data_IF_780096423304
#
_entry.id   IF_780096423304
#
_cell.length_a   1.000
_cell.length_b   1.000
_cell.length_c   1.000
_cell.angle_alpha   90.00
_cell.angle_beta   90.00
_cell.angle_gamma   90.00
#
_symmetry.space_group_name_H-M   'P 1'
#
loop_
_entity.id
_entity.type
_entity.pdbx_description
1 polymer ?
#
# COMPACT_ATOMS: atom_id res chain seq x y z
N UNK A 1 -39.68 -10.40 -58.84
CA UNK A 1 -38.38 -9.43 -58.61
C UNK A 1 -38.25 -10.21 -57.45
N UNK A 2 -36.71 -10.87 -56.89
CA UNK A 2 -36.80 -11.29 -55.67
C UNK A 2 -35.42 -10.06 -55.21
N UNK A 3 -35.25 -10.10 -53.94
CA UNK A 3 -34.04 -8.95 -53.34
C UNK A 3 -33.44 -10.11 -52.84
N UNK A 4 -32.06 -10.49 -53.53
CA UNK A 4 -31.32 -11.42 -52.78
C UNK A 4 -30.73 -10.37 -51.71
N UNK A 5 -30.81 -10.85 -50.28
CA UNK A 5 -30.20 -9.86 -49.47
C UNK A 5 -28.97 -10.87 -49.04
N UNK A 6 -27.53 -10.00 -49.36
CA UNK A 6 -26.22 -10.62 -49.15
C UNK A 6 -26.18 -10.33 -47.92
N UNK A 7 -25.98 -11.76 -47.18
CA UNK A 7 -25.14 -12.09 -45.67
C UNK A 7 -23.76 -10.90 -45.50
N UNK A 8 -23.29 -10.51 -45.19
CA UNK A 8 -21.87 -10.22 -45.18
C UNK A 8 -21.70 -11.22 -43.73
N UNK A 9 -20.34 -11.73 -44.70
CA UNK A 9 -19.80 -12.98 -43.53
C UNK A 9 -18.71 -12.09 -42.94
N UNK A 10 -19.21 -12.13 -41.35
CA UNK A 10 -18.05 -11.39 -40.29
C UNK A 10 -17.12 -12.30 -40.00
N UNK A 11 -15.63 -12.47 -40.80
CA UNK A 11 -14.48 -13.37 -40.70
C UNK A 11 -14.30 -12.62 -39.31
N UNK A 12 -14.06 -13.78 -38.23
CA UNK A 12 -14.04 -13.75 -36.75
C UNK A 12 -12.62 -13.80 -37.21
N UNK A 13 -11.26 -13.03 -37.43
CA UNK A 13 -10.24 -13.05 -36.47
C UNK A 13 -9.96 -13.37 -34.76
N UNK A 14 -9.89 -14.85 -35.42
CA UNK A 14 -9.55 -15.40 -34.06
C UNK A 14 -7.73 -15.09 -33.95
N UNK A 15 -7.45 -13.75 -33.08
CA UNK A 15 -6.03 -13.80 -32.68
C UNK A 15 -5.37 -15.21 -31.86
N UNK A 16 -3.96 -15.30 -32.62
CA UNK A 16 -3.70 -16.52 -31.95
C UNK A 16 -3.09 -15.93 -30.70
N UNK A 17 -3.22 -16.47 -29.89
CA UNK A 17 -2.97 -16.09 -28.48
C UNK A 17 -1.61 -17.14 -28.63
N UNK A 18 -0.28 -16.28 -28.86
CA UNK A 18 0.50 -17.30 -28.73
C UNK A 18 0.83 -18.13 -27.51
N UNK A 19 0.81 -19.58 -27.39
CA UNK A 19 1.11 -20.33 -26.36
C UNK A 19 2.77 -19.94 -25.63
N UNK A 20 2.79 -19.30 -24.58
CA UNK A 20 4.17 -19.53 -23.99
C UNK A 20 4.62 -20.79 -23.96
N UNK A 21 5.72 -21.24 -24.76
CA UNK A 21 6.55 -22.68 -25.17
C UNK A 21 6.68 -23.01 -23.39
N UNK A 22 6.49 -22.36 -22.62
CA UNK A 22 7.20 -22.51 -21.16
C UNK A 22 5.42 -23.05 -20.58
N UNK A 23 5.48 -23.95 -20.12
CA UNK A 23 4.24 -25.05 -19.18
C UNK A 23 4.81 -24.77 -17.87
N UNK A 24 4.43 -23.45 -17.28
CA UNK A 24 5.19 -23.41 -16.03
C UNK A 24 3.35 -23.26 -15.03
N UNK A 25 3.57 -23.70 -13.99
CA UNK A 25 2.11 -22.63 -13.03
C UNK A 25 2.26 -21.30 -12.92
N UNK A 26 0.96 -20.95 -13.62
CA UNK A 26 0.01 -19.13 -13.38
C UNK A 26 1.00 -18.55 -12.18
N UNK A 27 1.42 -18.94 -10.92
CA UNK A 27 1.81 -18.63 -9.98
C UNK A 27 3.03 -18.56 -9.96
N UNK A 28 4.23 -19.17 -10.00
CA UNK A 28 5.11 -18.91 -10.67
C UNK A 28 5.47 -18.20 -11.59
N UNK A 29 4.98 -17.86 -12.90
CA UNK A 29 4.99 -17.11 -13.88
C UNK A 29 5.04 -15.62 -13.04
N UNK A 30 3.85 -15.27 -12.65
CA UNK A 30 3.46 -14.03 -11.78
C UNK A 30 5.11 -13.75 -10.76
N UNK A 31 5.35 -14.78 -9.94
CA UNK A 31 6.05 -14.72 -9.06
C UNK A 31 7.96 -14.21 -9.85
N UNK A 32 8.03 -15.19 -11.09
CA UNK A 32 9.14 -14.49 -12.02
C UNK A 32 8.74 -13.24 -12.40
N UNK A 33 8.00 -12.91 -12.90
CA UNK A 33 7.11 -11.58 -13.74
C UNK A 33 7.39 -10.51 -12.80
N UNK A 34 6.99 -10.30 -11.21
CA UNK A 34 7.20 -9.98 -10.30
C UNK A 34 8.65 -9.48 -9.99
N UNK A 35 9.58 -10.61 -9.72
CA UNK A 35 11.03 -10.21 -9.52
C UNK A 35 11.59 -9.77 -10.57
N UNK A 36 11.50 -9.51 -11.68
CA UNK A 36 11.78 -9.36 -13.27
C UNK A 36 11.24 -8.45 -13.16
N UNK A 37 10.33 -7.21 -12.87
CA UNK A 37 10.04 -6.30 -12.74
C UNK A 37 10.68 -5.66 -11.59
N UNK A 38 10.79 -5.97 -10.17
CA UNK A 38 11.59 -5.20 -9.17
C UNK A 38 13.20 -5.06 -9.46
N UNK A 39 14.00 -6.12 -10.34
CA UNK A 39 14.80 -6.00 -10.69
C UNK A 39 14.77 -4.67 -11.80
N UNK A 40 14.40 -4.52 -12.97
CA UNK A 40 14.36 -3.94 -13.75
C UNK A 40 13.99 -2.48 -13.06
N UNK A 41 13.26 -2.83 -11.83
CA UNK A 41 13.18 -1.06 -11.47
C UNK A 41 14.66 -0.74 -10.26
N UNK A 42 15.17 -1.71 -9.81
CA UNK A 42 16.39 -1.53 -8.94
C UNK A 42 17.44 -1.01 -10.25
N UNK A 43 17.60 -1.76 -11.22
CA UNK A 43 18.56 -1.30 -12.54
C UNK A 43 18.32 0.20 -12.72
N UNK A 44 17.08 0.50 -12.89
CA UNK A 44 16.93 1.82 -13.71
C UNK A 44 17.18 3.16 -12.48
N UNK A 45 17.50 2.80 -10.74
CA UNK A 45 17.55 2.90 -9.94
C UNK A 45 19.04 3.38 -9.96
N UNK A 46 19.54 2.49 -10.19
CA UNK A 46 20.88 2.38 -10.21
C UNK A 46 21.11 3.56 -11.61
N UNK A 47 20.30 3.42 -12.91
CA UNK A 47 20.80 4.61 -13.82
C UNK A 47 20.33 5.60 -14.21
N UNK A 48 19.72 5.71 -12.79
CA UNK A 48 19.72 7.22 -12.13
C UNK A 48 20.53 7.73 -11.21
N UNK A 49 21.09 7.05 -10.80
CA UNK A 49 22.28 7.17 -10.21
C UNK A 49 23.54 7.56 -10.79
N UNK A 50 23.58 6.88 -12.25
CA UNK A 50 24.99 6.80 -13.02
C UNK A 50 25.31 6.29 -12.93
N UNK A 51 24.95 4.88 -11.58
CA UNK A 51 26.54 4.19 -11.22
C UNK A 51 26.25 2.54 -12.92
N UNK A 52 25.72 2.82 -13.93
CA UNK A 52 25.14 1.83 -14.63
C UNK A 52 25.88 1.84 -16.14
N UNK A 53 27.12 2.60 -16.20
CA UNK A 53 27.73 3.01 -16.69
C UNK A 53 27.18 3.68 -18.34
N UNK A 54 28.06 3.23 -19.31
CA UNK A 54 27.52 4.02 -20.90
C UNK A 54 26.31 3.53 -21.26
N UNK A 55 25.72 2.84 -21.20
CA UNK A 55 24.58 1.97 -21.31
C UNK A 55 23.36 2.68 -20.68
N UNK A 56 23.89 2.69 -19.23
CA UNK A 56 23.27 3.64 -18.20
C UNK A 56 22.98 5.06 -18.39
N UNK A 57 23.88 5.56 -18.78
CA UNK A 57 23.72 7.12 -19.40
C UNK A 57 22.69 7.39 -20.55
N UNK A 58 22.97 6.53 -21.44
CA UNK A 58 21.87 6.89 -22.66
C UNK A 58 20.54 6.65 -21.89
N UNK A 59 20.24 5.13 -21.12
CA UNK A 59 18.78 4.98 -20.59
C UNK A 59 18.36 6.40 -19.41
N UNK A 60 18.76 6.68 -18.54
CA UNK A 60 19.15 8.03 -17.78
C UNK A 60 18.27 9.17 -18.80
N UNK A 61 19.28 9.55 -20.08
CA UNK A 61 18.92 10.68 -21.00
C UNK A 61 17.22 9.72 -21.37
N UNK A 62 16.52 8.82 -21.91
CA UNK A 62 15.45 8.74 -22.19
C UNK A 62 14.49 9.13 -21.06
N UNK A 63 14.77 8.42 -19.87
CA UNK A 63 14.06 8.24 -18.66
C UNK A 63 13.79 10.27 -18.16
N UNK A 64 14.73 10.69 -18.52
CA UNK A 64 14.43 11.83 -18.11
C UNK A 64 13.79 12.83 -19.50
N UNK A 65 13.54 12.62 -20.51
CA UNK A 65 13.19 12.69 -21.69
C UNK A 65 11.69 12.35 -21.79
N UNK A 66 11.20 11.32 -20.80
CA UNK A 66 10.22 10.67 -21.13
C UNK A 66 9.63 11.50 -19.66
N UNK A 67 9.76 11.52 -18.59
CA UNK A 67 9.52 11.61 -16.95
C UNK A 67 10.13 12.87 -16.52
N UNK A 68 10.95 13.27 -17.05
CA UNK A 68 11.54 14.61 -16.64
C UNK A 68 12.17 14.32 -15.45
N UNK A 69 12.21 15.51 -14.29
CA UNK A 69 12.63 15.52 -13.02
C UNK A 69 12.20 14.56 -11.86
N UNK A 70 11.08 13.86 -12.63
CA UNK A 70 10.11 12.79 -11.58
C UNK A 70 10.46 11.44 -12.62
N UNK A 71 11.74 11.37 -12.85
CA UNK A 71 12.28 10.52 -13.79
C UNK A 71 12.40 8.62 -12.34
N UNK A 72 12.80 9.64 -11.30
CA UNK A 72 12.81 8.56 -10.48
C UNK A 72 11.21 7.91 -9.93
N UNK A 73 10.20 8.46 -10.05
CA UNK A 73 8.93 8.40 -9.91
C UNK A 73 8.84 6.31 -10.63
N UNK A 74 9.41 6.55 -12.02
CA UNK A 74 8.97 5.38 -12.65
C UNK A 74 9.65 3.97 -12.48
N UNK A 75 11.19 3.61 -12.16
CA UNK A 75 11.43 2.98 -11.03
C UNK A 75 10.92 2.57 -9.81
N UNK A 76 10.39 3.24 -8.78
CA UNK A 76 9.54 3.20 -7.61
C UNK A 76 8.05 2.57 -8.28
N UNK A 77 7.02 2.95 -9.28
CA UNK A 77 6.25 2.58 -9.91
C UNK A 77 6.83 0.95 -10.23
N UNK A 78 7.65 0.71 -10.85
CA UNK A 78 7.71 -0.57 -10.70
C UNK A 78 8.41 -1.53 -10.40
N UNK A 79 9.02 -1.31 -9.09
CA UNK A 79 9.24 -2.07 -8.11
C UNK A 79 7.70 -2.07 -6.54
N UNK A 80 6.76 -1.30 -6.87
CA UNK A 80 5.53 -1.07 -6.28
C UNK A 80 4.78 -2.35 -7.10
N UNK A 81 5.08 -2.17 -8.28
CA UNK A 81 3.75 -2.96 -9.10
C UNK A 81 4.63 -4.91 -9.27
N UNK A 82 6.00 -4.78 -9.12
CA UNK A 82 6.77 -5.48 -8.98
C UNK A 82 5.86 -6.70 -7.68
N UNK A 83 6.30 -6.01 -6.44
CA UNK A 83 5.80 -6.16 -5.25
C UNK A 83 4.55 -6.64 -5.16
N UNK A 84 3.31 -5.67 -6.29
CA UNK A 84 1.68 -5.73 -6.04
C UNK A 84 1.76 -7.50 -6.50
N UNK A 85 2.64 -8.43 -7.48
CA UNK A 85 2.63 -9.10 -8.09
C UNK A 85 2.75 -10.36 -7.13
N UNK A 86 3.69 -10.19 -6.05
CA UNK A 86 3.77 -11.03 -5.46
C UNK A 86 3.05 -11.10 -4.47
N UNK A 87 1.57 -10.30 -3.82
CA UNK A 87 0.70 -9.81 -3.06
C UNK A 87 -0.52 -11.09 -3.57
N UNK A 88 -0.56 -10.70 -4.86
CA UNK A 88 -2.00 -11.31 -5.51
C UNK A 88 -2.08 -12.43 -5.82
N UNK A 89 -3.54 -13.17 -5.39
CA UNK A 89 -3.19 -14.81 -5.59
C UNK A 89 -3.69 -14.75 -7.21
N UNK A 90 -4.14 -14.05 -7.71
CA UNK A 90 -5.49 -14.16 -9.40
C UNK A 90 -4.58 -12.97 -10.35
N UNK A 91 -4.62 -14.24 -10.99
CA UNK A 91 -3.46 -13.28 -11.90
C UNK A 91 -4.76 -12.59 -12.96
N UNK A 92 -5.77 -12.37 -12.87
CA UNK A 92 -7.05 -11.49 -13.95
C UNK A 92 -6.81 -10.29 -12.68
N UNK A 93 -6.51 -10.05 -12.08
CA UNK A 93 -6.81 -9.24 -11.29
C UNK A 93 -5.36 -8.13 -11.62
N UNK A 94 -4.21 -8.72 -11.91
CA UNK A 94 -2.81 -8.04 -12.10
C UNK A 94 -2.92 -7.08 -13.13
N UNK A 95 -3.94 -7.22 -14.07
CA UNK A 95 -4.49 -6.37 -15.68
C UNK A 95 -4.89 -5.38 -15.30
N UNK A 96 -5.80 -5.80 -14.44
CA UNK A 96 -6.40 -4.39 -13.86
C UNK A 96 -5.82 -3.41 -13.02
N UNK A 97 -5.52 -3.83 -11.99
CA UNK A 97 -4.10 -3.26 -11.34
C UNK A 97 -3.12 -2.60 -12.17
N UNK A 98 -2.33 -3.35 -12.64
CA UNK A 98 -1.41 -2.31 -14.02
C UNK A 98 -2.30 -1.36 -14.63
N UNK A 99 -3.12 -1.46 -15.33
CA UNK A 99 -3.67 -0.35 -15.64
C UNK A 99 -4.27 0.95 -14.43
N UNK A 100 -4.92 0.68 -13.81
CA UNK A 100 -4.89 1.77 -12.89
C UNK A 100 -3.73 2.08 -12.22
N UNK A 101 -2.54 1.59 -11.98
CA UNK A 101 -1.30 2.39 -11.83
C UNK A 101 -0.23 3.04 -12.85
N UNK A 102 -0.85 2.31 -13.79
CA UNK A 102 0.00 3.40 -15.25
C UNK A 102 -1.14 4.59 -15.23
N UNK A 103 -2.96 4.94 -14.94
CA UNK A 103 -3.65 5.70 -14.97
C UNK A 103 -2.61 6.78 -14.07
N UNK A 104 -2.49 5.98 -12.88
CA UNK A 104 -1.84 7.27 -11.57
C UNK A 104 -0.85 7.67 -11.76
N UNK A 105 0.57 6.95 -12.83
CA UNK A 105 1.13 7.77 -13.12
C UNK A 105 1.16 8.79 -14.34
N UNK A 106 0.11 8.43 -15.09
CA UNK A 106 -0.05 9.45 -16.09
C UNK A 106 -0.75 10.62 -15.26
N UNK A 107 -1.51 10.46 -14.91
CA UNK A 107 -2.47 11.97 -14.30
C UNK A 107 -1.58 12.41 -13.37
N UNK A 108 -0.56 11.62 -12.58
CA UNK A 108 0.55 12.80 -11.77
C UNK A 108 1.22 12.94 -12.47
N UNK A 109 2.00 12.72 -13.39
CA UNK A 109 2.88 13.30 -14.49
C UNK A 109 2.52 14.86 -15.16
N UNK A 110 0.54 14.06 -15.89
CA UNK A 110 0.27 15.21 -16.31
C UNK A 110 0.12 16.19 -15.23
N UNK A 111 -0.02 16.57 -13.92
CA UNK A 111 -0.43 17.60 -12.97
C UNK A 111 0.72 18.38 -12.59
N UNK A 112 1.61 17.36 -12.27
CA UNK A 112 2.96 18.05 -12.02
C UNK A 112 3.34 18.77 -13.41
N UNK A 113 3.61 18.67 -14.62
CA UNK A 113 3.64 19.28 -15.68
C UNK A 113 2.50 21.15 -16.19
N UNK A 114 1.38 20.77 -15.06
CA UNK A 114 0.38 21.99 -15.31
C UNK A 114 0.59 23.21 -14.29
N UNK A 115 1.69 23.01 -13.40
CA UNK A 115 2.23 23.80 -12.53
C UNK A 115 3.05 25.01 -13.19
N UNK A 116 3.82 24.92 -14.32
CA UNK A 116 4.88 25.31 -14.71
C UNK A 116 4.56 26.39 -14.87
N UNK A 117 5.15 27.63 -15.59
CA UNK A 117 4.67 28.61 -16.23
C UNK A 117 4.84 28.50 -17.69
N UNK A 118 3.54 28.57 -18.63
CA UNK A 118 3.25 28.87 -19.72
C UNK A 118 4.32 29.46 -20.55
N UNK A 119 5.43 30.00 -20.47
CA UNK A 119 6.67 30.47 -21.28
C UNK A 119 7.56 28.74 -21.47
N UNK A 120 7.49 28.43 -20.52
CA UNK A 120 8.68 27.53 -20.18
C UNK A 120 8.41 26.08 -20.42
N UNK A 121 6.91 25.51 -20.59
CA UNK A 121 6.18 24.38 -20.57
C UNK A 121 7.35 23.27 -21.37
N UNK A 122 7.11 23.85 -22.65
CA UNK A 122 7.24 23.31 -23.99
C UNK A 122 8.92 23.43 -24.12
N UNK A 123 9.64 24.51 -23.84
CA UNK A 123 11.38 24.40 -23.63
C UNK A 123 11.98 23.89 -22.78
N UNK A 124 11.18 23.49 -21.09
CA UNK A 124 11.56 23.03 -20.12
C UNK A 124 11.34 21.91 -19.91
N UNK A 125 10.77 20.99 -20.76
CA UNK A 125 9.84 20.09 -20.06
C UNK A 125 10.67 18.90 -19.72
N UNK A 126 11.97 18.42 -20.12
CA UNK A 126 12.62 17.88 -19.31
C UNK A 126 13.27 18.06 -17.56
N UNK A 127 13.16 19.24 -16.99
CA UNK A 127 13.25 20.01 -15.94
C UNK A 127 11.70 19.99 -14.90
N UNK A 128 10.45 19.56 -15.82
CA UNK A 128 9.45 19.13 -15.70
C UNK A 128 8.64 17.77 -14.95
N UNK A 129 7.71 17.08 -16.04
CA UNK A 129 7.33 15.68 -16.07
C UNK A 129 7.55 15.02 -17.41
N UNK A 130 8.24 15.41 -17.43
CA UNK A 130 9.09 15.25 -19.51
C UNK A 130 8.05 15.27 -20.42
N UNK A 131 7.88 14.76 -21.58
CA UNK A 131 7.16 14.69 -22.81
C UNK A 131 5.64 13.94 -22.28
N UNK A 132 5.92 12.87 -21.50
CA UNK A 132 4.58 11.92 -21.02
C UNK A 132 3.80 12.89 -20.07
N UNK A 133 4.61 14.02 -19.09
CA UNK A 133 3.30 14.78 -18.32
C UNK A 133 3.15 15.68 -19.39
N UNK A 134 3.78 16.28 -20.62
CA UNK A 134 3.62 17.61 -21.55
C UNK A 134 1.76 17.26 -22.37
N UNK A 135 2.71 15.63 -23.16
CA UNK A 135 0.82 15.45 -23.07
C UNK A 135 -0.81 15.10 -22.31
N UNK A 136 -0.60 14.46 -21.67
CA UNK A 136 -1.20 14.69 -20.47
C UNK A 136 -2.03 15.93 -20.51
N UNK A 137 -1.05 17.19 -19.84
CA UNK A 137 -1.55 17.96 -19.30
C UNK A 137 -1.97 18.81 -20.86
N UNK A 138 -1.15 18.65 -21.89
CA UNK A 138 -1.53 19.70 -23.29
C UNK A 138 -2.90 19.72 -23.41
N UNK A 139 -4.43 18.78 -23.71
CA UNK A 139 -5.42 18.82 -23.65
C UNK A 139 -6.29 20.19 -22.68
N UNK A 140 -5.93 20.36 -21.34
CA UNK A 140 -6.26 21.14 -20.02
C UNK A 140 -5.62 22.99 -20.33
N UNK A 141 -4.28 22.78 -20.98
CA UNK A 141 -3.77 24.17 -21.34
C UNK A 141 -4.18 24.60 -22.90
N UNK A 142 -4.25 23.90 -23.70
CA UNK A 142 -4.99 24.56 -24.96
C UNK A 142 -6.49 24.75 -24.90
N UNK A 143 -7.16 23.66 -24.36
CA UNK A 143 -8.64 23.75 -24.42
C UNK A 143 -9.35 24.13 -22.45
N UNK A 144 -9.00 24.60 -21.94
CA UNK A 144 -9.49 24.44 -20.66
C UNK A 144 -8.25 25.21 -19.55
N UNK A 145 -9.07 25.67 -18.44
CA UNK A 145 -8.35 25.95 -17.60
C UNK A 145 -7.40 25.32 -16.86
N UNK A 146 -6.09 25.52 -15.59
CA UNK A 146 -5.57 25.34 -15.34
C UNK A 146 -5.82 24.04 -13.75
N UNK A 147 -6.97 25.27 -13.51
CA UNK A 147 -7.46 24.38 -12.35
C UNK A 147 -8.79 23.13 -12.54
N UNK A 148 -9.35 23.19 -13.95
CA UNK A 148 -10.12 22.46 -14.38
C UNK A 148 -9.10 21.30 -14.45
N UNK A 149 -7.37 21.20 -15.26
CA UNK A 149 -7.09 20.37 -15.81
C UNK A 149 -6.30 19.34 -14.32
N UNK A 150 -6.00 20.79 -13.04
CA UNK A 150 -5.90 19.62 -11.64
C UNK A 150 -7.48 19.40 -11.42
N UNK A 151 -7.98 19.56 -11.60
CA UNK A 151 -9.61 18.45 -11.01
C UNK A 151 -9.52 17.19 -11.56
N UNK A 152 -9.68 17.52 -13.05
CA UNK A 152 -9.69 15.96 -13.79
C UNK A 152 -8.94 14.98 -13.73
N UNK A 153 -7.35 15.96 -13.84
CA UNK A 153 -6.23 14.92 -12.99
C UNK A 153 -5.84 14.27 -11.72
N UNK A 154 -6.68 14.94 -10.97
CA UNK A 154 -6.68 14.37 -9.44
C UNK A 154 -7.88 13.61 -9.50
N UNK A 155 -9.07 13.49 -10.11
CA UNK A 155 -10.29 12.77 -9.93
C UNK A 155 -9.55 11.12 -10.78
N UNK A 156 -8.40 11.48 -12.04
CA UNK A 156 -8.19 10.26 -12.79
C UNK A 156 -7.29 9.61 -12.02
N UNK A 157 -6.16 10.51 -10.98
CA UNK A 157 -5.55 9.71 -10.26
C UNK A 157 -5.95 8.67 -9.01
N UNK A 158 -7.28 9.39 -8.29
CA UNK A 158 -7.86 9.05 -7.08
C UNK A 158 -8.43 7.59 -7.78
N UNK A 159 -9.27 8.01 -9.11
CA UNK A 159 -9.93 6.22 -10.17
C UNK A 159 -8.61 5.45 -10.16
N UNK A 160 -7.89 5.54 -10.50
CA UNK A 160 -6.50 4.64 -10.39
C UNK A 160 -6.36 3.97 -9.77
N UNK A 161 -6.05 4.74 -8.29
CA UNK A 161 -6.05 4.12 -7.29
C UNK A 161 -7.04 3.10 -6.00
N UNK A 162 -8.49 3.54 -6.65
CA UNK A 162 -9.59 2.81 -6.94
C UNK A 162 -9.04 1.67 -7.57
N UNK A 163 -8.68 1.68 -9.01
CA UNK A 163 -8.75 0.26 -9.70
C UNK A 163 -7.62 -0.41 -9.62
N UNK A 164 -6.08 0.29 -8.75
CA UNK A 164 -4.80 -0.07 -8.28
C UNK A 164 -4.80 -1.49 -7.12
N UNK A 165 -5.98 -0.79 -6.25
CA UNK A 165 -5.76 -1.21 -5.21
C UNK A 165 -7.22 -2.04 -4.98
N UNK A 166 -8.32 -1.88 -5.16
CA UNK A 166 -9.31 -2.06 -5.03
C UNK A 166 -9.77 -2.54 -3.53
N UNK A 167 -9.51 -0.94 -2.81
CA UNK A 167 -9.72 -1.02 -1.69
C UNK A 167 -11.23 -1.83 -1.05
N UNK A 168 -10.81 -1.99 0.08
CA UNK A 168 -11.90 -2.15 0.62
C UNK A 168 -12.42 -1.21 1.54
N UNK A 169 -13.20 -0.87 0.92
CA UNK A 169 -13.60 0.69 1.50
C UNK A 169 -14.54 0.53 2.98
N UNK A 170 -14.73 -0.57 3.65
CA UNK A 170 -15.54 -1.27 4.59
C UNK A 170 -14.00 -0.88 5.81
N UNK A 171 -12.89 -1.23 5.12
CA UNK A 171 -11.83 -1.62 6.12
C UNK A 171 -11.39 -0.18 6.57
N UNK A 172 -11.10 0.47 5.40
CA UNK A 172 -10.10 1.86 5.26
C UNK A 172 -11.01 3.00 6.05
N UNK A 173 -12.82 2.76 6.38
CA UNK A 173 -13.39 3.37 6.86
C UNK A 173 -13.34 3.52 8.36
N UNK A 174 -13.09 1.65 8.93
CA UNK A 174 -13.51 1.14 10.10
C UNK A 174 -11.85 1.63 10.55
N UNK A 175 -10.36 1.89 10.27
CA UNK A 175 -9.21 2.15 10.27
C UNK A 175 -9.38 4.11 10.93
N UNK A 176 -10.14 4.58 9.60
CA UNK A 176 -10.27 6.12 9.77
C UNK A 176 -11.03 6.28 11.26
N UNK A 177 -12.36 5.66 11.39
CA UNK A 177 -12.81 6.13 12.21
C UNK A 177 -12.49 5.53 13.55
N UNK A 178 -11.83 4.54 13.87
CA UNK A 178 -11.44 3.82 14.95
C UNK A 178 -10.15 4.95 15.23
N UNK A 179 -9.47 5.69 14.58
CA UNK A 179 -8.59 6.85 14.84
C UNK A 179 -9.49 8.35 15.66
N UNK A 180 -10.67 8.05 14.98
CA UNK A 180 -11.10 9.41 15.54
C UNK A 180 -12.57 9.37 16.39
N UNK A 181 -12.26 7.91 17.02
CA UNK A 181 -13.55 7.66 18.47
C UNK A 181 -12.31 7.89 19.50
N UNK A 182 -12.45 9.08 20.11
CA UNK A 182 -12.10 8.73 22.25
C UNK A 182 -12.41 8.25 22.80
N UNK A 183 -11.27 7.18 22.78
CA UNK A 183 -11.32 5.99 23.56
C UNK A 183 -12.74 6.36 24.93
N UNK A 184 -13.64 5.18 24.85
CA UNK A 184 -14.32 5.85 26.13
C UNK A 184 -13.75 4.83 27.82
N UNK A 185 -13.16 5.43 28.17
CA UNK A 185 -13.12 5.42 29.75
C UNK A 185 -13.75 4.11 29.97
N UNK A 186 -13.15 3.22 31.22
CA UNK A 186 -13.58 1.71 31.16
C UNK A 186 -14.68 2.16 32.49
N UNK A 187 -16.15 2.57 32.30
CA UNK A 187 -17.15 2.37 32.97
C UNK A 187 -17.20 1.08 33.44
N UNK A 188 -17.00 0.87 35.06
CA UNK A 188 -17.72 -0.16 35.75
C UNK A 188 -18.82 -0.37 35.97
N UNK A 189 -19.24 -1.94 34.72
CA UNK A 189 -20.25 -2.60 34.93
C UNK A 189 -20.94 -2.90 36.17
N UNK A 190 -22.35 -2.39 36.29
CA UNK A 190 -22.84 -2.83 37.75
C UNK A 190 -24.05 -3.57 36.54
N UNK A 191 -23.54 -5.08 36.89
CA UNK A 191 -24.71 -5.81 36.81
C UNK A 191 -25.72 -5.60 37.30
N UNK A 192 -27.09 -5.64 36.17
CA UNK A 192 -28.24 -5.94 36.77
C UNK A 192 -28.71 -6.81 35.35
N UNK A 193 -29.12 -7.82 36.16
CA UNK A 193 -29.79 -9.07 35.98
C UNK A 193 -31.35 -8.77 35.55
N UNK A 194 -31.75 -8.85 34.31
CA UNK A 194 -33.08 -8.65 34.61
C UNK A 194 -33.35 -9.97 33.21
N UNK A 195 -34.55 -11.12 33.21
CA UNK A 195 -35.13 -12.13 32.83
C UNK A 195 -36.15 -11.20 32.00
N UNK A 196 -36.45 -11.59 30.52
CA UNK A 196 -37.60 -11.07 29.97
C UNK A 196 -37.70 -12.87 29.09
N UNK A 197 -38.85 -13.15 28.98
CA UNK A 197 -39.57 -14.36 28.59
C UNK A 197 -40.19 -13.81 27.20
N UNK A 198 -39.85 -14.42 25.69
CA UNK A 198 -40.44 -14.29 24.72
C UNK A 198 -41.51 -15.31 24.63
N UNK A 199 -42.69 -15.41 25.02
CA UNK A 199 -43.73 -15.97 23.84
C UNK A 199 -43.98 -15.89 22.45
N UNK A 200 -43.78 -16.99 21.58
CA UNK A 200 -44.05 -17.73 20.66
C UNK A 200 -45.19 -17.97 19.80
N UNK A 201 -45.80 -17.55 19.26
CA UNK A 201 -47.47 -18.06 18.68
C UNK A 201 -46.99 -18.83 17.49
N UNK A 202 -48.22 -20.37 17.98
CA UNK A 202 -47.78 -21.43 17.09
C UNK A 202 -49.47 -21.05 15.92
N UNK A 203 -49.22 -21.04 14.99
CA UNK A 203 -49.89 -21.93 13.56
C UNK A 203 -49.11 -22.22 12.35
N UNK A 204 -48.92 -23.26 11.78
CA UNK A 204 -49.53 -24.52 11.10
C UNK A 204 -50.51 -24.13 10.43
N UNK A 205 -50.85 -24.63 8.98
CA UNK A 205 -49.72 -25.76 8.50
C UNK A 205 -50.23 -26.01 7.00
N UNK A 206 -49.57 -26.05 5.88
CA UNK A 206 -49.77 -27.20 5.00
C UNK A 206 -49.04 -27.81 4.20
N UNK A 207 -48.97 -29.00 4.10
CA UNK A 207 -47.66 -29.78 3.54
C UNK A 207 -48.30 -30.10 1.87
N UNK A 208 -46.84 -30.61 1.00
CA UNK A 208 -46.73 -31.79 0.30
C UNK A 208 -45.45 -32.22 -0.01
N UNK A 209 -45.15 -33.19 0.86
CA UNK A 209 -44.03 -34.20 0.52
C UNK A 209 -43.58 -34.72 -1.00
N UNK A 210 -42.73 -34.80 -1.47
CA UNK A 210 -42.25 -36.25 -2.40
C UNK A 210 -40.92 -36.05 -2.64
N UNK A 211 -40.25 -37.35 -2.31
CA UNK A 211 -38.72 -37.22 -2.52
C UNK A 211 -37.84 -37.46 -2.01
N UNK A 212 -37.39 -38.14 -0.87
CA UNK A 212 -35.88 -39.04 -0.39
C UNK A 212 -35.06 -39.24 -1.14
N UNK A 213 -33.88 -38.81 -1.57
CA UNK A 213 -32.65 -39.48 -1.72
C UNK A 213 -32.18 -39.20 -0.71
N UNK A 214 -31.74 -39.95 0.93
CA UNK A 214 -31.19 -39.78 1.90
C UNK A 214 -29.44 -40.49 1.11
N UNK A 215 -29.01 -39.57 1.08
CA UNK A 215 -27.16 -39.79 0.93
C UNK A 215 -26.74 -39.49 2.48
N UNK A 216 -26.68 -40.52 3.15
CA UNK A 216 -26.24 -40.72 4.51
C UNK A 216 -24.57 -40.43 4.40
N UNK A 217 -23.87 -39.39 4.74
CA UNK A 217 -23.06 -39.37 4.73
C UNK A 217 -21.77 -39.63 6.26
N UNK A 218 -21.85 -40.47 6.03
CA UNK A 218 -21.25 -41.56 7.61
C UNK A 218 -20.11 -40.61 8.41
N UNK A 219 -20.77 -40.09 9.50
CA UNK A 219 -20.36 -38.88 10.21
C UNK A 219 -18.99 -40.00 10.78
N UNK A 220 -18.09 -40.15 10.21
CA UNK A 220 -16.74 -40.68 10.91
C UNK A 220 -15.74 -39.46 11.33
N UNK A 221 -16.31 -40.04 12.62
CA UNK A 221 -15.29 -39.21 13.93
C UNK A 221 -14.36 -38.93 13.10
N UNK A 222 -13.66 -37.52 13.08
CA UNK A 222 -11.89 -37.57 12.73
C UNK A 222 -10.95 -38.17 13.61
N UNK A 223 -10.37 -39.38 13.02
CA UNK A 223 -9.53 -39.83 14.42
C UNK A 223 -8.36 -39.01 14.85
N UNK A 224 -8.54 -39.05 16.53
CA UNK A 224 -7.67 -38.68 16.75
C UNK A 224 -6.24 -38.63 16.70
N UNK A 225 -5.89 -37.89 16.05
CA UNK A 225 -4.14 -37.63 15.81
C UNK A 225 -3.68 -37.76 17.03
N UNK A 226 -3.21 -38.74 18.12
CA UNK A 226 -2.29 -38.70 18.95
C UNK A 226 -0.84 -38.54 18.69
N UNK A 227 -0.79 -37.01 18.31
CA UNK A 227 0.92 -36.77 17.95
C UNK A 227 1.94 -36.62 19.08
N UNK A 228 2.44 -37.20 19.20
CA UNK A 228 3.21 -37.69 20.58
C UNK A 228 4.21 -36.57 20.20
N UNK A 229 4.34 -35.45 20.15
CA UNK A 229 5.76 -34.49 19.70
C UNK A 229 6.79 -34.90 20.60
N UNK A 230 7.65 -34.99 19.27
CA UNK A 230 9.12 -35.56 19.90
C UNK A 230 9.62 -34.51 20.72
N UNK A 231 10.26 -35.21 22.08
CA UNK A 231 10.83 -34.31 23.08
C UNK A 231 12.15 -33.22 22.67
N UNK A 232 12.34 -32.90 21.61
CA UNK A 232 12.96 -31.82 20.79
C UNK A 232 11.70 -31.01 20.16
N UNK A 233 10.62 -31.10 19.84
CA UNK A 233 10.15 -30.05 19.72
C UNK A 233 9.18 -29.11 21.23
N UNK A 234 9.39 -29.95 21.84
CA UNK A 234 9.16 -29.54 23.35
C UNK A 234 10.41 -28.07 23.84
N UNK A 235 11.59 -28.77 23.88
CA UNK A 235 12.32 -28.12 24.13
C UNK A 235 12.27 -26.74 23.22
N UNK A 236 12.69 -26.69 21.88
CA UNK A 236 12.17 -25.23 21.00
C UNK A 236 11.12 -24.11 21.45
N UNK A 237 9.58 -25.03 21.93
CA UNK A 237 8.78 -24.48 22.17
C UNK A 237 9.16 -23.61 23.76
N UNK A 238 9.92 -23.93 24.73
CA UNK A 238 10.21 -23.44 26.15
C UNK A 238 11.13 -22.42 25.61
N UNK A 239 11.80 -23.09 24.88
CA UNK A 239 13.10 -21.53 24.68
C UNK A 239 12.45 -20.45 24.40
N UNK A 240 11.48 -20.49 23.23
CA UNK A 240 11.02 -19.21 22.36
C UNK A 240 9.90 -18.93 23.45
N UNK A 241 9.12 -19.66 24.05
CA UNK A 241 8.27 -18.89 25.20
C UNK A 241 9.09 -18.08 26.54
N UNK A 242 10.31 -18.70 26.91
CA UNK A 242 10.91 -18.16 27.80
C UNK A 242 11.88 -16.69 27.24
N UNK A 243 12.00 -16.66 25.90
CA UNK A 243 12.86 -15.54 25.12
C UNK A 243 11.83 -14.59 25.40
N UNK A 244 10.32 -14.68 24.89
CA UNK A 244 8.90 -13.81 24.87
C UNK A 244 8.62 -13.20 26.16
N UNK A 245 8.88 -14.45 26.67
CA UNK A 245 8.58 -13.41 28.32
C UNK A 245 9.53 -12.84 29.10
N UNK A 246 10.74 -12.96 28.70
CA UNK A 246 11.69 -12.32 29.25
C UNK A 246 11.85 -10.99 28.67
N UNK A 247 11.31 -11.04 27.18
CA UNK A 247 11.33 -9.65 26.54
C UNK A 247 9.92 -8.88 26.79
N UNK A 248 8.71 -9.42 27.00
CA UNK A 248 7.95 -8.52 27.71
C UNK A 248 7.75 -8.20 29.23
N UNK A 249 8.83 -8.92 29.88
CA UNK A 249 8.96 -8.36 31.03
C UNK A 249 9.99 -7.31 31.28
N UNK A 250 11.06 -7.33 29.94
CA UNK A 250 11.63 -6.21 30.36
C UNK A 250 10.95 -4.65 29.39
N UNK A 251 9.85 -4.91 28.82
CA UNK A 251 8.89 -3.95 28.24
C UNK A 251 7.80 -3.35 29.50
N UNK A 252 7.66 -4.39 30.19
CA UNK A 252 6.52 -3.86 31.48
C UNK A 252 7.21 -3.28 32.35
N UNK A 253 6.92 -1.72 32.49
CA UNK A 253 7.21 -1.38 33.82
C UNK A 253 7.00 -1.77 35.27
N UNK A 254 7.28 -2.21 35.48
CA UNK A 254 7.41 -2.92 37.62
C UNK A 254 7.22 -1.86 38.09
N UNK A 255 6.02 -1.56 38.61
CA UNK A 255 5.61 -0.78 39.73
C UNK A 255 6.24 -1.46 41.08
N UNK A 256 7.60 -0.76 41.29
CA UNK A 256 8.44 -1.09 42.60
C UNK A 256 7.24 -0.74 43.35
N UNK A 257 7.04 -1.06 44.61
CA UNK A 257 6.10 -0.71 45.81
C UNK A 257 7.01 0.11 46.31
N UNK A 258 7.70 1.44 46.61
CA UNK A 258 8.19 2.37 47.07
C UNK A 258 7.24 2.98 48.95
N UNK A 259 6.53 1.95 49.59
CA UNK A 259 6.18 1.73 50.95
C UNK A 259 6.75 1.85 52.05
N UNK A 260 8.39 1.22 51.89
CA UNK A 260 9.31 0.96 52.30
C UNK A 260 10.63 2.04 52.33
N UNK A 261 10.98 2.29 51.01
CA UNK A 261 11.59 3.15 50.70
C UNK A 261 11.97 4.72 51.52
N UNK A 262 12.70 4.81 52.17
CA UNK A 262 13.08 5.94 53.08
C UNK A 262 13.44 7.14 52.07
N UNK A 263 12.39 8.08 51.64
CA UNK A 263 12.43 9.26 50.74
C UNK A 263 14.01 9.87 51.46
N UNK A 264 15.20 9.48 50.35
CA UNK A 264 16.74 10.77 50.58
C UNK A 264 16.50 11.73 49.98
N UNK A 265 16.74 12.93 50.49
CA UNK A 265 16.81 14.11 49.61
C UNK A 265 17.97 14.08 48.55
N UNK A 266 17.56 13.89 47.00
CA UNK A 266 17.86 14.28 46.26
C UNK A 266 19.16 15.27 46.21
N UNK A 267 20.53 14.62 45.72
CA UNK A 267 22.18 15.48 45.80
C UNK A 267 21.89 16.57 44.79
N UNK A 268 22.63 17.39 45.07
CA UNK A 268 22.75 18.97 44.24
C UNK A 268 23.44 18.81 43.00
N UNK A 269 23.57 17.64 42.60
CA UNK A 269 24.40 17.60 41.29
C UNK A 269 23.58 17.57 40.28
N UNK A 270 22.08 17.05 40.52
CA UNK A 270 21.01 17.61 39.59
C UNK A 270 20.71 18.72 38.36
N UNK A 271 21.80 19.90 39.12
CA UNK A 271 21.58 21.52 39.35
C UNK A 271 22.36 22.22 38.47
N UNK A 272 23.57 21.42 38.40
CA UNK A 272 25.27 22.09 38.06
C UNK A 272 25.15 21.81 36.44
N UNK A 273 24.29 21.22 35.36
CA UNK A 273 24.58 20.61 34.00
C UNK A 273 24.03 22.14 33.43
N UNK A 274 23.90 23.30 33.25
CA UNK A 274 23.39 24.26 32.84
C UNK A 274 23.59 26.25 32.90
N UNK A 275 24.94 26.16 32.83
CA UNK A 275 25.75 27.19 32.73
C UNK A 275 26.32 27.84 31.80
N UNK A 276 26.14 28.50 30.38
CA UNK A 276 26.71 28.57 29.20
C UNK A 276 27.48 29.64 29.52
N UNK A 277 29.27 29.30 29.76
CA UNK A 277 29.93 30.84 29.73
C UNK A 277 29.71 31.45 28.98
N UNK A 278 29.59 32.43 28.97
CA UNK A 278 28.95 33.32 26.73
C UNK A 278 30.07 34.36 27.46
N UNK A 279 31.46 33.99 26.70
CA UNK A 279 32.63 34.80 26.73
C UNK A 279 32.09 35.91 25.21
N UNK A 280 32.20 37.06 25.92
CA UNK A 280 31.48 38.44 25.18
C UNK A 280 32.78 38.71 24.88
N UNK A 281 33.32 38.87 23.55
CA UNK A 281 33.99 39.70 23.23
C UNK A 281 34.37 41.20 22.80
N UNK A 282 34.69 42.11 24.03
CA UNK A 282 34.85 43.45 24.21
C UNK A 282 35.12 43.95 22.51
N UNK A 283 36.10 43.66 21.91
CA UNK A 283 36.68 44.37 21.01
C UNK A 283 35.26 43.92 19.57
N UNK A 284 34.45 42.64 19.35
CA UNK A 284 33.16 43.13 18.37
C UNK A 284 32.36 43.98 19.64
N UNK A 285 32.05 44.35 20.16
CA UNK A 285 31.14 44.65 20.68
C UNK A 285 31.53 46.35 20.39
N UNK A 286 32.51 47.00 20.41
CA UNK A 286 32.97 48.14 20.13
C UNK A 286 33.23 48.44 18.63
N UNK A 287 32.68 47.45 18.17
CA UNK A 287 33.12 47.30 16.51
C UNK A 287 31.25 48.11 15.80
N UNK A 288 30.48 47.04 16.24
CA UNK A 288 29.28 46.86 16.22
C UNK A 288 28.76 48.19 16.77
N UNK A 289 28.96 49.25 17.99
CA UNK A 289 28.57 50.83 18.31
C UNK A 289 28.96 51.61 17.72
N UNK A 290 29.77 51.57 16.79
CA UNK A 290 30.04 52.31 15.41
C UNK A 290 29.91 52.64 14.53
N UNK A 291 28.84 51.54 13.90
CA UNK A 291 28.17 51.78 12.68
C UNK A 291 26.76 52.21 13.21
#
# INVERSE_FOLDING_TARGET
MARRRRRRSYRRRRTRKKKSTLNLAPETKRLISGTGQITAGILLLLVLKQEAGIVGDALSTGMMFFFGSWSVIFPAFLILSGLLHWFTRDTQFELKRSIGLVLCLLSFLGAMHIGAPLEDIASKRNELAGSIGFMMSFPFLVFASRAVGYTVLSALFITGLFISFEPDLGAVVEILSSSMKPQPEPRRRRRVVDEDEEEYDEEEDDYEDEDEEDLVEDDAEPPELNIVRPVFAQQTIKDRTKSVISKKVKDTLQMKDTRFEEWTFPAFDLLDSRASELKVDDEQLKKQAKQ
#
